data_IF_726998349745
#
_entry.id   IF_726998349745
#
_cell.length_a   1.000
_cell.length_b   1.000
_cell.length_c   1.000
_cell.angle_alpha   90.00
_cell.angle_beta   90.00
_cell.angle_gamma   90.00
#
_symmetry.space_group_name_H-M   'P 1'
#
loop_
_entity.id
_entity.type
_entity.pdbx_description
1 polymer ?
#
# COMPACT_ATOMS: atom_id res chain seq x y z
N UNK A 1 21.02 0.25 15.46
CA UNK A 1 19.84 -0.22 16.35
C UNK A 1 19.05 -1.34 15.24
N UNK A 2 18.31 -1.89 16.38
CA UNK A 2 17.54 -3.38 15.62
C UNK A 2 16.16 -2.77 15.42
N UNK A 3 16.14 -2.80 13.81
CA UNK A 3 14.88 -2.88 13.60
C UNK A 3 14.07 -3.82 14.49
N UNK A 4 12.85 -2.85 15.33
CA UNK A 4 11.98 -3.46 15.78
C UNK A 4 11.02 -3.85 14.10
N UNK A 5 10.92 -5.23 13.88
CA UNK A 5 10.12 -5.69 12.44
C UNK A 5 9.16 -6.36 13.18
N UNK A 6 7.81 -4.69 13.33
CA UNK A 6 6.52 -5.62 13.75
C UNK A 6 6.58 -6.82 12.92
N UNK A 7 6.06 -7.87 13.40
CA UNK A 7 5.40 -9.22 12.76
C UNK A 7 4.64 -9.97 13.33
N UNK A 8 3.19 -9.90 12.88
CA UNK A 8 1.74 -10.14 13.45
C UNK A 8 2.09 -11.82 13.19
N UNK A 9 1.46 -12.69 14.06
CA UNK A 9 2.09 -13.94 13.94
C UNK A 9 0.85 -15.02 14.62
N UNK A 10 0.32 -15.51 14.23
CA UNK A 10 -0.91 -16.31 14.79
C UNK A 10 -0.24 -16.84 16.00
N UNK A 11 0.56 -16.94 16.58
CA UNK A 11 1.15 -17.62 17.72
C UNK A 11 0.89 -17.23 19.23
N UNK A 12 0.70 -17.93 20.02
CA UNK A 12 1.13 -16.84 21.51
C UNK A 12 -0.23 -16.45 21.47
N UNK A 13 -0.45 -15.90 23.46
CA UNK A 13 -1.48 -15.28 23.81
C UNK A 13 -1.63 -13.61 23.58
N UNK A 14 -2.80 -13.61 22.78
CA UNK A 14 -2.43 -11.80 22.49
C UNK A 14 -3.18 -10.63 23.71
N UNK A 15 -2.58 -9.69 23.67
CA UNK A 15 -2.94 -8.80 24.72
C UNK A 15 -3.09 -7.32 24.13
N UNK A 16 -4.38 -6.71 23.92
CA UNK A 16 -4.08 -5.06 23.04
C UNK A 16 -4.04 -3.99 24.88
N UNK A 17 -3.28 -3.70 24.22
CA UNK A 17 -3.28 -2.19 26.04
C UNK A 17 -3.92 -1.04 25.16
N UNK A 18 -4.79 -0.29 25.94
CA UNK A 18 -5.61 0.71 25.56
C UNK A 18 -5.18 1.79 26.19
N UNK A 19 -4.43 3.22 25.79
CA UNK A 19 -4.45 4.11 25.97
C UNK A 19 -5.31 5.87 25.77
N UNK A 20 -5.00 6.42 26.10
CA UNK A 20 -6.02 8.00 26.09
C UNK A 20 -4.80 9.01 25.05
N UNK A 21 -5.74 10.24 24.92
CA UNK A 21 -5.00 10.40 23.45
C UNK A 21 -3.62 11.43 23.64
N UNK A 22 -3.35 10.98 24.91
CA UNK A 22 -1.65 11.59 25.49
C UNK A 22 -0.66 10.59 25.61
N UNK A 23 -1.12 9.50 24.78
CA UNK A 23 -0.72 7.76 25.39
C UNK A 23 -0.24 7.35 26.60
N UNK A 24 -1.07 7.67 27.76
CA UNK A 24 -1.25 7.37 28.79
C UNK A 24 -1.86 6.04 28.85
N UNK A 25 -1.87 4.72 29.51
CA UNK A 25 -1.98 3.51 29.91
C UNK A 25 -3.19 3.77 31.11
N UNK A 26 -4.35 3.18 29.94
CA UNK A 26 -5.72 3.15 30.64
C UNK A 26 -6.31 1.88 31.18
N UNK A 27 -5.56 0.90 30.68
CA UNK A 27 -5.81 -0.63 30.33
C UNK A 27 -5.58 -1.43 29.65
N UNK A 28 -6.39 -3.20 29.80
CA UNK A 28 -5.70 -3.71 29.23
C UNK A 28 -7.08 -4.94 28.55
N UNK A 29 -6.89 -5.48 27.19
CA UNK A 29 -8.18 -5.91 26.72
C UNK A 29 -7.32 -7.58 26.53
N UNK A 30 -7.72 -8.96 27.50
CA UNK A 30 -7.15 -9.90 27.32
C UNK A 30 -8.40 -10.77 26.03
N UNK A 31 -9.36 -10.75 26.58
CA UNK A 31 -10.46 -11.08 25.87
C UNK A 31 -11.40 -10.77 24.87
N UNK A 32 -11.89 -11.32 23.57
CA UNK A 32 -12.58 -10.64 23.14
C UNK A 32 -13.75 -11.76 22.27
N UNK A 33 -14.64 -11.43 21.39
CA UNK A 33 -16.01 -12.62 20.56
C UNK A 33 -14.97 -12.68 19.10
N UNK A 34 -14.30 -11.51 18.49
CA UNK A 34 -13.76 -11.27 17.76
C UNK A 34 -12.54 -10.42 17.49
N UNK A 35 -11.71 -10.52 16.89
CA UNK A 35 -10.47 -9.29 16.37
C UNK A 35 -10.43 -9.77 14.91
N UNK A 36 -10.27 -8.46 14.59
CA UNK A 36 -9.37 -8.15 13.11
C UNK A 36 -8.40 -6.94 13.14
N UNK A 37 -7.02 -7.54 13.23
CA UNK A 37 -5.80 -6.04 13.49
C UNK A 37 -5.62 -6.34 11.37
N UNK A 38 -5.60 -5.23 10.89
CA UNK A 38 -5.10 -5.20 9.87
C UNK A 38 -3.47 -4.13 9.74
N UNK A 39 -2.16 -4.41 8.99
CA UNK A 39 -1.59 -3.41 9.23
C UNK A 39 -1.05 -3.59 7.91
N UNK A 40 -1.31 -2.30 7.01
CA UNK A 40 -1.31 -2.16 5.72
C UNK A 40 -0.08 -0.75 5.27
N UNK A 41 0.70 -0.81 4.08
CA UNK A 41 1.47 -0.60 2.76
C UNK A 41 1.25 1.05 2.38
N UNK A 42 1.24 2.24 2.89
CA UNK A 42 0.87 3.92 2.39
C UNK A 42 -0.69 3.66 2.11
N UNK A 43 -2.15 2.81 2.50
CA UNK A 43 -2.90 3.39 2.37
C UNK A 43 -3.82 3.05 4.24
N UNK A 44 -4.38 4.38 4.07
CA UNK A 44 -4.34 4.72 5.49
C UNK A 44 -5.91 5.54 5.76
N UNK A 45 -6.30 6.11 4.45
CA UNK A 45 -7.00 7.38 4.75
C UNK A 45 -8.76 6.52 4.66
N UNK A 46 -9.07 5.72 3.43
CA UNK A 46 -9.99 5.32 3.22
C UNK A 46 -10.51 3.82 3.58
N UNK A 47 -9.42 3.33 4.35
CA UNK A 47 -9.78 1.82 4.83
C UNK A 47 -9.92 1.93 6.26
N UNK A 48 -10.68 0.90 6.75
CA UNK A 48 -10.46 0.21 8.27
C UNK A 48 -9.64 0.03 9.31
N UNK A 49 -9.37 0.13 10.21
CA UNK A 49 -8.62 -0.14 11.24
C UNK A 49 -8.77 -1.44 11.57
N UNK A 50 -8.49 -1.25 12.57
CA UNK A 50 -8.96 -3.04 13.67
C UNK A 50 -10.11 -2.65 13.61
N UNK A 51 -10.98 -3.98 14.17
CA UNK A 51 -12.48 -3.92 14.44
C UNK A 51 -12.18 -5.11 15.69
N UNK A 52 -12.80 -4.69 16.65
CA UNK A 52 -13.07 -5.76 17.69
C UNK A 52 -14.71 -6.12 18.19
N UNK A 53 -14.66 -7.01 18.55
CA UNK A 53 -16.29 -7.33 19.51
C UNK A 53 -15.44 -8.02 20.63
N UNK A 54 -16.22 -7.54 21.64
CA UNK A 54 -15.98 -7.80 23.27
C UNK A 54 -17.52 -7.81 23.83
N UNK A 55 -17.07 -8.55 24.59
CA UNK A 55 -18.68 -8.93 25.60
C UNK A 55 -18.92 -7.39 26.01
N UNK A 56 -20.21 -7.12 26.47
CA UNK A 56 -20.61 -5.45 26.55
C UNK A 56 -20.51 -5.89 28.68
N UNK A 57 -19.27 -4.89 28.80
CA UNK A 57 -19.07 -4.57 30.29
C UNK A 57 -19.21 -3.23 30.38
N UNK A 58 -19.81 -2.58 31.88
CA UNK A 58 -19.40 -1.09 31.81
C UNK A 58 -17.71 -0.73 31.77
N UNK A 59 -17.10 -1.59 32.32
CA UNK A 59 -15.70 -1.56 32.59
C UNK A 59 -15.18 -1.48 30.81
N UNK A 60 -15.61 -2.08 30.26
CA UNK A 60 -14.84 -2.19 28.46
C UNK A 60 -15.36 -0.92 28.21
N UNK A 61 -16.71 -0.47 28.34
CA UNK A 61 -17.42 0.91 27.72
C UNK A 61 -17.35 1.63 28.13
N UNK A 62 -16.53 1.84 29.50
CA UNK A 62 -15.36 2.86 29.98
C UNK A 62 -14.34 3.20 29.26
N UNK A 63 -13.44 2.06 28.87
CA UNK A 63 -11.90 1.45 28.75
C UNK A 63 -12.42 2.35 27.23
N UNK A 64 -13.37 1.57 26.31
CA UNK A 64 -13.08 1.67 24.62
C UNK A 64 -13.87 2.74 24.23
N UNK A 65 -13.65 4.21 24.36
CA UNK A 65 -14.02 5.62 24.20
C UNK A 65 -13.40 5.97 22.81
N UNK A 66 -14.26 6.90 22.18
CA UNK A 66 -13.28 7.72 21.14
C UNK A 66 -12.55 8.21 21.58
N UNK A 67 -11.40 8.20 20.39
CA UNK A 67 -10.26 9.46 20.55
C UNK A 67 -9.17 8.58 21.42
N UNK A 68 -9.45 7.06 21.88
CA UNK A 68 -8.34 6.22 22.65
C UNK A 68 -7.63 5.35 21.95
N UNK A 69 -6.31 5.02 21.94
CA UNK A 69 -5.65 3.94 21.14
C UNK A 69 -5.30 2.84 21.73
N UNK A 70 -5.29 2.08 20.77
CA UNK A 70 -5.42 0.60 20.96
C UNK A 70 -3.97 -0.09 20.19
N UNK A 71 -3.00 -0.87 21.67
CA UNK A 71 -2.08 -1.40 21.08
C UNK A 71 -2.26 -2.62 21.02
N UNK A 72 -1.50 -3.80 20.35
CA UNK A 72 -1.64 -5.23 19.99
C UNK A 72 0.27 -5.13 20.28
N UNK A 73 0.27 -5.91 21.74
CA UNK A 73 1.97 -6.24 21.86
C UNK A 73 2.21 -6.85 20.55
N UNK A 74 3.10 -6.62 20.33
CA UNK A 74 4.25 -7.25 19.08
C UNK A 74 4.41 -6.29 17.97
N UNK A 75 3.12 -5.14 17.68
CA UNK A 75 2.86 -4.33 16.93
C UNK A 75 3.41 -3.13 16.95
N UNK A 76 3.65 -2.43 15.79
CA UNK A 76 4.94 -1.10 15.77
C UNK A 76 3.59 -0.25 15.54
N UNK A 77 2.23 -0.69 15.36
CA UNK A 77 1.27 0.49 14.65
C UNK A 77 0.24 0.54 16.17
N UNK A 78 -0.51 1.76 16.26
CA UNK A 78 -2.02 2.00 17.25
C UNK A 78 -2.74 1.98 16.15
N UNK A 79 -4.15 1.47 16.63
CA UNK A 79 -5.40 1.72 15.77
C UNK A 79 -5.72 3.18 16.89
N UNK A 80 -6.51 3.72 15.92
CA UNK A 80 -7.07 5.16 17.05
C UNK A 80 -8.79 4.39 17.10
N UNK A 81 -9.57 4.65 18.18
CA UNK A 81 -10.83 3.80 18.15
C UNK A 81 -11.50 5.21 17.56
N UNK A 82 -12.43 5.07 16.59
CA UNK A 82 -13.15 6.25 15.82
C UNK A 82 -14.69 5.75 16.63
N UNK A 83 -15.14 4.76 16.61
CA UNK A 83 -16.73 4.33 17.07
C UNK A 83 -16.86 3.31 17.94
N UNK A 84 -17.41 3.25 18.99
CA UNK A 84 -17.75 2.23 19.74
C UNK A 84 -19.66 2.05 20.17
N UNK A 85 -19.55 1.03 19.34
CA UNK A 85 -21.10 0.85 19.53
C UNK A 85 -21.38 -0.46 20.21
N UNK A 86 -22.81 -0.27 20.80
CA UNK A 86 -23.59 -0.99 21.86
C UNK A 86 -24.67 -2.22 20.62
N UNK A 87 -24.52 -3.56 20.79
CA UNK A 87 -25.62 -3.76 20.13
C UNK A 87 -25.91 -5.37 20.68
N UNK A 88 -26.70 -5.61 20.73
CA UNK A 88 -27.01 -7.37 21.33
C UNK A 88 -26.25 -8.13 22.48
N UNK A 89 -26.01 -7.21 23.45
CA UNK A 89 -24.45 -7.68 24.55
C UNK A 89 -23.53 -7.64 24.01
N UNK A 90 -23.40 -6.90 22.66
CA UNK A 90 -21.64 -6.54 22.39
C UNK A 90 -21.46 -5.23 22.24
N UNK A 91 -20.41 -5.33 22.88
CA UNK A 91 -19.31 -3.60 22.03
C UNK A 91 -18.53 -4.03 20.70
N UNK A 92 -19.23 -3.22 20.00
CA UNK A 92 -18.32 -3.22 18.53
C UNK A 92 -17.47 -1.97 18.41
N UNK A 93 -16.32 -1.95 18.53
CA UNK A 93 -15.26 -1.49 18.11
C UNK A 93 -14.54 -1.24 16.79
N UNK A 94 -14.39 0.34 16.14
CA UNK A 94 -14.28 0.27 15.09
C UNK A 94 -12.98 1.28 15.20
N UNK A 95 -12.03 1.29 14.56
CA UNK A 95 -10.74 1.87 14.63
C UNK A 95 -10.30 2.69 13.26
N UNK A 96 -9.28 3.15 13.08
CA UNK A 96 -8.42 3.88 12.27
C UNK A 96 -6.66 3.27 12.60
N UNK A 97 -6.03 3.37 11.48
CA UNK A 97 -4.43 3.18 12.00
C UNK A 97 -4.11 4.66 12.40
N UNK A 98 -3.12 4.68 13.42
CA UNK A 98 -2.84 6.37 13.78
C UNK A 98 -2.30 7.22 12.87
N UNK A 99 -1.68 6.33 11.90
CA UNK A 99 -1.30 7.25 10.09
C UNK A 99 -2.80 8.65 10.04
N UNK A 100 -4.04 8.03 10.72
CA UNK A 100 -5.06 9.02 10.14
C UNK A 100 -5.27 10.45 11.07
N UNK A 101 -4.13 10.01 12.15
CA UNK A 101 -4.30 11.98 12.48
C UNK A 101 -3.69 12.68 11.43
N UNK A 102 -2.70 12.58 10.92
CA UNK A 102 -2.11 13.45 9.33
C UNK A 102 -3.40 13.84 9.51
N UNK A 103 -4.81 13.05 8.56
CA UNK A 103 -6.01 13.83 7.87
C UNK A 103 -6.35 15.02 9.06
N UNK A 104 -6.18 15.78 10.03
CA UNK A 104 -6.49 16.33 10.59
C UNK A 104 -6.06 17.62 10.33
N UNK A 105 -4.71 17.62 9.84
CA UNK A 105 -3.86 18.99 9.22
C UNK A 105 -4.14 19.46 8.17
N UNK A 106 -4.05 20.47 7.46
CA UNK A 106 -4.20 20.26 5.92
C UNK A 106 -2.99 21.50 5.46
N UNK A 107 -2.41 21.32 4.46
CA UNK A 107 -1.75 21.80 3.36
C UNK A 107 -2.22 23.19 2.38
N UNK A 108 -2.07 23.98 2.57
CA UNK A 108 -3.24 25.04 1.66
C UNK A 108 -1.83 25.48 0.18
N UNK A 109 -1.32 24.96 0.47
CA UNK A 109 0.07 25.37 -0.90
C UNK A 109 -0.02 23.85 -1.75
N UNK A 110 0.16 24.57 -2.92
CA UNK A 110 0.57 23.68 -4.05
C UNK A 110 1.85 23.09 -3.90
N UNK A 111 1.92 22.17 -3.77
CA UNK A 111 3.70 21.78 -4.34
C UNK A 111 3.97 21.20 -5.61
N UNK A 112 5.05 21.64 -6.38
CA UNK A 112 6.21 20.79 -7.36
C UNK A 112 7.21 21.03 -6.94
N UNK A 113 7.77 20.27 -7.67
CA UNK A 113 9.08 20.00 -8.00
C UNK A 113 9.99 20.11 -6.65
N UNK A 114 9.59 18.77 -5.73
CA UNK A 114 10.66 19.25 -4.40
C UNK A 114 11.29 17.83 -3.80
N UNK A 115 12.06 17.99 -2.65
CA UNK A 115 12.99 16.80 -1.91
C UNK A 115 11.78 16.45 -1.03
N UNK A 116 11.49 14.87 -1.42
CA UNK A 116 10.20 14.43 -0.67
C UNK A 116 10.35 13.97 0.71
N UNK A 117 11.75 13.90 1.19
CA UNK A 117 11.96 13.90 2.94
C UNK A 117 11.68 15.28 3.47
N UNK A 118 12.84 16.14 2.72
CA UNK A 118 12.72 17.73 3.42
C UNK A 118 11.19 18.17 3.62
N UNK A 119 10.46 17.87 2.36
CA UNK A 119 9.26 18.68 2.27
C UNK A 119 7.57 17.80 3.27
N UNK A 120 7.99 16.72 2.90
CA UNK A 120 7.26 15.55 3.95
C UNK A 120 6.95 16.10 5.51
N UNK A 121 8.22 15.62 5.65
CA UNK A 121 8.70 16.11 7.33
C UNK A 121 8.44 17.28 7.69
N UNK A 122 8.84 18.41 6.83
CA UNK A 122 8.75 19.87 7.05
C UNK A 122 7.14 20.55 7.02
N UNK A 123 6.20 19.35 6.51
CA UNK A 123 4.74 19.43 6.38
C UNK A 123 4.29 18.71 7.79
N UNK A 124 4.43 18.11 8.47
CA UNK A 124 4.50 17.35 9.42
C UNK A 124 4.59 18.81 10.37
N UNK A 125 6.01 18.81 10.56
CA UNK A 125 6.83 19.72 12.11
C UNK A 125 6.03 20.57 11.69
N UNK A 126 6.16 21.95 10.45
CA UNK A 126 4.76 22.87 10.42
C UNK A 126 3.52 23.26 10.58
N UNK A 127 2.87 22.00 11.11
CA UNK A 127 1.59 21.63 11.28
C UNK A 127 1.62 22.27 12.77
N UNK A 128 0.10 23.20 13.21
CA UNK A 128 -0.79 22.74 14.76
C UNK A 128 -0.31 21.32 15.44
N UNK A 129 0.68 21.54 16.37
CA UNK A 129 1.24 20.03 16.79
C UNK A 129 0.56 19.48 17.11
N UNK A 130 0.44 18.31 17.56
CA UNK A 130 -0.30 17.05 18.02
C UNK A 130 0.61 17.13 19.38
N UNK A 131 0.15 16.89 20.23
CA UNK A 131 0.49 16.06 21.68
C UNK A 131 1.39 14.69 21.51
N UNK A 132 1.06 14.06 21.02
CA UNK A 132 2.00 12.77 21.06
C UNK A 132 2.54 12.29 19.17
N UNK A 133 2.57 13.00 18.51
CA UNK A 133 3.05 12.58 17.30
C UNK A 133 4.58 13.54 17.01
N UNK A 134 5.58 12.80 16.98
CA UNK A 134 6.99 13.74 16.32
C UNK A 134 7.33 13.03 15.14
N UNK A 135 8.68 13.86 14.66
CA UNK A 135 9.12 12.96 13.79
C UNK A 135 10.36 12.15 14.21
N UNK A 136 10.03 10.91 13.88
CA UNK A 136 11.15 9.59 13.97
C UNK A 136 11.99 10.40 12.82
N UNK A 137 13.83 9.18 12.99
CA UNK A 137 14.98 9.20 12.55
C UNK A 137 14.73 10.00 10.72
N UNK A 138 15.47 10.55 10.24
CA UNK A 138 15.72 10.67 8.76
C UNK A 138 16.45 9.62 8.26
N UNK A 139 15.23 9.04 7.45
CA UNK A 139 15.82 7.83 6.40
C UNK A 139 17.01 8.33 5.51
N UNK A 140 17.33 9.64 5.00
CA UNK A 140 18.24 10.05 4.17
C UNK A 140 17.60 9.81 2.66
N UNK A 141 16.43 9.96 2.21
CA UNK A 141 16.12 9.90 1.30
C UNK A 141 16.47 10.54 0.11
N UNK A 142 16.95 10.85 -1.53
CA UNK A 142 17.14 11.91 -2.05
C UNK A 142 16.04 12.24 -2.89
N UNK A 143 14.83 11.64 -3.14
CA UNK A 143 14.38 11.35 -4.35
C UNK A 143 13.66 13.03 -4.19
N UNK A 144 13.50 13.12 -5.87
CA UNK A 144 12.50 14.09 -5.93
C UNK A 144 11.51 14.23 -6.57
N UNK A 145 10.07 14.55 -5.83
CA UNK A 145 8.89 14.46 -6.60
C UNK A 145 8.92 15.80 -7.95
N UNK A 146 8.13 15.41 -8.78
CA UNK A 146 8.58 16.54 -10.27
C UNK A 146 6.76 16.54 -10.57
N UNK A 147 6.05 15.37 -9.83
CA UNK A 147 4.75 15.99 -10.32
C UNK A 147 4.01 17.27 -9.21
N UNK A 148 2.47 17.70 -9.60
CA UNK A 148 1.85 18.89 -8.57
C UNK A 148 0.91 18.15 -7.70
N UNK A 149 1.27 18.61 -6.82
CA UNK A 149 0.16 18.11 -5.58
C UNK A 149 -0.60 19.11 -5.03
N UNK A 150 -1.75 19.11 -5.11
CA UNK A 150 -2.86 19.92 -4.54
C UNK A 150 -2.72 20.16 -2.78
N UNK A 151 -3.67 21.33 -2.96
CA UNK A 151 -3.97 21.42 -1.16
C UNK A 151 -4.74 20.30 -0.72
N UNK A 152 -5.11 19.87 0.17
CA UNK A 152 -5.24 18.94 0.89
C UNK A 152 -4.88 18.42 2.13
N UNK A 153 -5.54 16.91 2.71
CA UNK A 153 -4.77 16.97 4.25
C UNK A 153 -3.18 16.43 4.06
N UNK A 154 -2.67 16.24 5.01
CA UNK A 154 -1.32 16.19 5.01
C UNK A 154 -1.55 14.59 4.61
N UNK A 155 -2.47 13.54 5.02
CA UNK A 155 -2.47 12.31 4.79
C UNK A 155 -2.51 11.87 3.23
N UNK A 156 -3.55 12.53 2.62
CA UNK A 156 -3.29 12.57 1.10
C UNK A 156 -2.00 12.89 0.07
N UNK A 157 -1.36 13.85 1.07
CA UNK A 157 -0.39 14.12 0.11
C UNK A 157 0.71 13.25 0.16
N UNK A 158 0.75 12.73 1.75
CA UNK A 158 1.91 11.84 1.86
C UNK A 158 1.33 10.37 1.16
N UNK A 159 0.29 9.87 0.93
CA UNK A 159 -0.16 8.84 0.15
C UNK A 159 -0.13 8.90 -1.31
N UNK A 160 -0.12 10.09 -1.80
CA UNK A 160 0.02 10.22 -3.28
C UNK A 160 1.39 10.23 -3.30
N UNK A 161 2.43 11.00 -2.97
CA UNK A 161 3.69 11.07 -2.85
C UNK A 161 4.72 9.70 -2.85
N UNK A 162 4.27 8.94 -1.59
CA UNK A 162 4.91 8.16 -1.54
C UNK A 162 3.94 6.97 -2.26
N UNK A 163 2.90 6.31 -2.90
CA UNK A 163 2.52 5.70 -3.52
C UNK A 163 3.58 5.80 -5.14
N UNK A 164 3.29 7.22 -5.89
CA UNK A 164 3.77 7.32 -6.91
C UNK A 164 5.32 7.20 -6.99
N UNK A 165 5.74 7.24 -5.90
CA UNK A 165 8.07 6.79 -5.35
C UNK A 165 8.26 5.61 -5.16
N UNK A 166 7.59 4.96 -4.49
CA UNK A 166 7.48 3.59 -4.11
C UNK A 166 8.38 4.02 -2.64
N UNK A 167 7.95 4.87 -2.24
CA UNK A 167 8.52 4.85 -0.70
C UNK A 167 7.23 4.86 0.09
N UNK A 168 8.11 4.10 1.61
CA UNK A 168 7.04 4.20 2.73
C UNK A 168 6.98 4.66 3.41
N UNK A 169 5.63 5.49 3.79
CA UNK A 169 5.77 6.12 5.26
C UNK A 169 4.78 5.10 6.40
N UNK A 170 4.72 5.53 7.59
CA UNK A 170 4.21 5.27 8.28
C UNK A 170 4.05 6.18 10.02
N UNK A 171 3.22 5.94 10.49
CA UNK A 171 3.43 6.85 11.88
C UNK A 171 3.18 5.31 13.26
N UNK A 172 4.86 4.96 13.63
CA UNK A 172 5.03 4.09 14.37
C UNK A 172 4.85 4.81 15.61
N UNK A 173 4.39 3.60 16.57
CA UNK A 173 4.49 3.47 17.91
C UNK A 173 5.47 3.42 19.01
N UNK A 174 6.36 4.57 19.55
CA UNK A 174 7.23 4.14 20.44
C UNK A 174 6.82 4.14 21.95
N UNK A 175 6.86 2.73 22.22
CA UNK A 175 6.29 2.36 23.87
C UNK A 175 7.26 2.52 24.30
N UNK A 176 8.32 3.10 24.77
CA UNK A 176 9.30 3.10 25.83
C UNK A 176 8.99 4.84 25.87
N UNK A 177 8.94 5.81 24.69
CA UNK A 177 8.70 7.60 24.80
C UNK A 177 7.22 7.59 24.86
N UNK A 178 6.45 6.75 24.72
CA UNK A 178 4.63 7.08 24.62
C UNK A 178 4.87 8.06 23.35
N UNK A 179 5.75 7.84 22.39
CA UNK A 179 5.20 8.63 21.14
C UNK A 179 4.31 7.93 19.67
N UNK A 180 4.25 9.06 19.24
CA UNK A 180 4.06 8.44 17.58
C UNK A 180 5.22 8.85 17.17
N UNK A 181 5.71 8.25 16.03
CA UNK A 181 7.02 8.89 15.53
C UNK A 181 6.44 8.74 14.14
N UNK A 182 6.27 9.77 12.98
CA UNK A 182 6.19 9.92 11.41
C UNK A 182 7.15 9.43 10.91
N UNK A 183 7.74 8.85 10.28
CA UNK A 183 8.90 7.69 9.59
C UNK A 183 8.22 7.87 8.06
N UNK A 184 9.53 7.93 7.50
CA UNK A 184 9.77 7.51 5.50
C UNK A 184 10.48 6.61 5.89
N UNK A 185 10.87 5.26 4.59
CA UNK A 185 11.61 4.81 4.57
C UNK A 185 11.60 4.14 3.40
N UNK A 186 13.11 3.56 2.80
CA UNK A 186 12.85 2.91 1.81
C UNK A 186 12.53 1.26 1.73
N UNK A 187 11.46 0.91 1.26
CA UNK A 187 11.22 -0.77 1.06
C UNK A 187 12.54 -1.46 0.45
N UNK A 188 13.08 -2.54 1.40
CA UNK A 188 14.19 -2.96 0.61
C UNK A 188 13.42 -4.26 0.26
N UNK A 189 14.41 -4.91 -0.41
CA UNK A 189 14.09 -6.86 -0.80
C UNK A 189 14.60 -7.46 0.95
N UNK A 190 14.13 -8.40 1.15
CA UNK A 190 14.37 -9.44 2.47
C UNK A 190 15.52 -10.21 1.68
N UNK A 191 16.38 -10.10 2.11
CA UNK A 191 17.46 -11.57 1.52
C UNK A 191 17.35 -12.68 2.00
N UNK A 192 16.56 -12.52 3.27
CA UNK A 192 16.39 -13.66 4.05
C UNK A 192 15.13 -14.04 3.83
N UNK A 193 13.92 -13.91 3.38
CA UNK A 193 12.32 -13.75 2.94
C UNK A 193 12.63 -14.04 1.73
N UNK A 194 12.78 -16.13 1.43
CA UNK A 194 12.77 -16.80 0.30
C UNK A 194 11.70 -17.57 0.65
N UNK A 195 10.16 -17.56 -0.70
CA UNK A 195 9.47 -18.30 -0.58
C UNK A 195 9.37 -19.10 -1.60
N UNK A 196 9.49 -20.68 -1.55
CA UNK A 196 8.88 -21.72 -2.32
C UNK A 196 8.12 -22.58 -1.79
N UNK A 197 7.67 -23.30 -2.77
CA UNK A 197 6.95 -24.61 -2.05
C UNK A 197 7.63 -25.57 -1.14
N UNK A 198 9.06 -26.01 -1.38
CA UNK A 198 9.78 -26.97 -1.30
C UNK A 198 10.42 -26.45 0.17
N UNK A 199 10.10 -25.22 0.87
CA UNK A 199 10.28 -24.75 1.78
C UNK A 199 9.21 -24.71 3.05
N UNK A 200 7.99 -24.76 2.37
CA UNK A 200 6.36 -24.87 3.36
C UNK A 200 6.24 -23.91 3.60
N UNK A 201 6.77 -22.48 3.14
CA UNK A 201 6.53 -21.25 4.02
C UNK A 201 5.89 -20.18 2.57
N UNK A 202 4.91 -21.08 1.61
CA UNK A 202 4.16 -19.95 0.83
C UNK A 202 2.92 -21.22 0.24
N UNK A 203 1.78 -20.63 0.06
CA UNK A 203 0.44 -21.39 -0.33
C UNK A 203 0.21 -20.53 -2.04
N UNK A 204 -0.67 -21.02 -2.41
CA UNK A 204 -1.44 -20.53 -3.49
C UNK A 204 -0.91 -20.04 -4.47
N UNK A 205 0.46 -21.10 -4.55
CA UNK A 205 1.62 -20.49 -5.75
C UNK A 205 0.70 -20.87 -7.02
N UNK A 206 0.86 -19.54 -7.85
CA UNK A 206 0.10 -19.61 -9.73
C UNK A 206 0.42 -18.95 -10.44
N UNK A 207 1.14 -19.73 -11.43
CA UNK A 207 1.77 -18.81 -12.76
C UNK A 207 0.95 -18.36 -13.99
N UNK A 208 0.18 -17.22 -14.67
CA UNK A 208 -0.69 -17.57 -16.37
C UNK A 208 0.16 -16.59 -16.84
N UNK A 209 0.28 -17.19 -17.81
CA UNK A 209 0.83 -16.57 -18.79
C UNK A 209 -0.38 -16.85 -20.16
N UNK A 210 -0.77 -15.11 -20.05
CA UNK A 210 -1.77 -14.61 -21.43
C UNK A 210 -1.38 -14.14 -22.51
N UNK A 211 -1.90 -14.76 -23.50
CA UNK A 211 -2.16 -13.80 -24.59
C UNK A 211 -2.80 -13.44 -25.55
N UNK A 212 -4.42 -13.29 -24.68
CA UNK A 212 -5.59 -13.24 -25.41
C UNK A 212 -5.65 -12.23 -26.07
N UNK A 213 -5.38 -10.99 -25.06
CA UNK A 213 -5.90 -9.62 -25.46
C UNK A 213 -4.32 -9.03 -25.83
N UNK A 214 -3.57 -9.78 -26.31
CA UNK A 214 -2.38 -9.22 -26.44
C UNK A 214 -2.42 -8.50 -27.90
N UNK A 215 -1.74 -7.52 -28.03
CA UNK A 215 -1.13 -6.58 -29.17
C UNK A 215 -0.13 -6.27 -29.49
N UNK A 216 0.29 -6.01 -30.56
CA UNK A 216 1.65 -5.65 -31.06
C UNK A 216 2.01 -4.45 -31.51
N UNK A 217 1.43 -4.26 -32.30
CA UNK A 217 1.00 -3.51 -33.25
C UNK A 217 -0.31 -2.60 -33.44
N UNK A 218 -0.38 -1.34 -32.89
CA UNK A 218 -1.91 -0.42 -33.11
C UNK A 218 -1.85 0.57 -34.50
N UNK A 219 -3.29 0.16 -35.25
CA UNK A 219 -3.04 1.46 -36.35
C UNK A 219 -4.38 2.35 -35.74
N UNK A 220 -4.20 3.72 -35.45
CA UNK A 220 -4.66 4.41 -35.21
C UNK A 220 -5.55 5.16 -36.51
N UNK A 221 -6.70 5.57 -36.67
CA UNK A 221 -7.22 6.15 -37.79
C UNK A 221 -7.78 7.29 -37.38
N UNK A 222 -7.11 8.66 -37.54
CA UNK A 222 -7.59 9.84 -37.00
C UNK A 222 -8.55 10.55 -38.34
N UNK A 223 -9.29 11.77 -38.34
CA UNK A 223 -9.98 12.35 -39.01
C UNK A 223 -9.15 12.98 -40.67
N UNK A 224 -7.52 12.99 -40.19
CA UNK A 224 -7.11 13.82 -41.12
C UNK A 224 -5.34 13.07 -41.34
N UNK A 225 -5.85 11.85 -40.45
CA UNK A 225 -4.43 10.86 -41.37
C UNK A 225 -4.65 9.64 -40.14
N UNK A 226 -3.99 8.71 -40.70
CA UNK A 226 -3.68 7.49 -40.18
C UNK A 226 -2.14 7.19 -39.72
N UNK A 227 -1.70 6.65 -38.40
CA UNK A 227 -0.13 6.31 -38.32
C UNK A 227 -0.97 4.89 -37.56
N UNK A 228 0.48 3.98 -37.34
CA UNK A 228 0.87 2.87 -36.69
C UNK A 228 2.36 2.65 -36.12
N UNK A 229 2.00 2.13 -34.92
CA UNK A 229 3.28 2.12 -33.53
C UNK A 229 3.01 0.68 -33.57
N UNK A 230 4.23 0.59 -32.84
CA UNK A 230 4.64 -0.98 -32.42
C UNK A 230 5.68 -1.40 -33.35
N UNK A 231 5.45 -2.75 -32.91
CA UNK A 231 6.51 -3.66 -33.95
C UNK A 231 6.40 -3.82 -35.04
N UNK A 232 6.60 -3.08 -35.88
CA UNK A 232 6.08 -3.01 -37.37
C UNK A 232 6.59 -4.34 -38.53
N UNK A 233 7.92 -4.40 -37.75
CA UNK A 233 8.45 -5.56 -38.74
C UNK A 233 7.95 -7.42 -38.24
N UNK A 234 7.12 -7.80 -36.89
CA UNK A 234 6.23 -8.47 -36.95
C UNK A 234 5.73 -9.35 -38.27
N UNK A 235 5.55 -10.18 -38.48
CA UNK A 235 5.00 -10.76 -39.99
C UNK A 235 4.43 -12.13 -39.49
N UNK A 236 3.24 -12.83 -39.89
CA UNK A 236 2.89 -14.24 -40.32
C UNK A 236 2.58 -14.14 -38.62
N UNK A 237 2.21 -15.11 -38.02
CA UNK A 237 1.30 -15.19 -36.30
C UNK A 237 1.86 -14.71 -35.79
N UNK A 238 3.54 -13.55 -35.70
CA UNK A 238 4.02 -13.16 -34.79
C UNK A 238 3.17 -11.49 -34.52
N UNK A 239 2.26 -10.94 -35.55
CA UNK A 239 1.97 -9.92 -36.05
C UNK A 239 0.35 -10.28 -35.24
N UNK A 240 -0.50 -9.30 -34.14
CA UNK A 240 -1.21 -9.09 -33.44
C UNK A 240 -1.74 -7.78 -33.89
N UNK A 241 -2.15 -7.11 -34.51
CA UNK A 241 -2.98 -6.19 -34.80
C UNK A 241 -4.13 -5.02 -33.85
N UNK A 242 -4.25 -3.94 -33.28
CA UNK A 242 -5.21 -3.35 -33.40
C UNK A 242 -5.61 -2.53 -33.88
N UNK A 243 -6.98 -1.86 -33.85
CA UNK A 243 -7.81 -0.68 -34.31
C UNK A 243 -7.94 0.27 -33.75
N UNK A 244 -7.60 1.42 -33.70
CA UNK A 244 -8.09 2.44 -32.96
C UNK A 244 -8.86 3.58 -33.56
N UNK A 245 -9.77 3.10 -33.38
CA UNK A 245 -10.25 4.65 -34.49
C UNK A 245 -11.01 5.72 -33.75
N UNK A 246 -9.86 6.93 -33.73
CA UNK A 246 -10.12 8.36 -33.64
C UNK A 246 -10.62 9.29 -34.38
N UNK A 247 -11.58 8.76 -35.33
CA UNK A 247 -11.81 9.83 -36.46
C UNK A 247 -12.69 11.00 -35.76
N UNK A 248 -13.45 10.78 -34.78
CA UNK A 248 -13.66 12.06 -34.07
C UNK A 248 -12.47 13.16 -33.40
N UNK A 249 -11.10 12.74 -33.73
CA UNK A 249 -10.28 13.69 -33.57
C UNK A 249 -9.42 14.55 -35.21
N UNK A 250 -9.84 15.77 -34.93
CA UNK A 250 -9.25 16.60 -36.05
C UNK A 250 -8.13 17.25 -35.87
N UNK A 251 -7.21 17.52 -36.95
CA UNK A 251 -5.86 18.69 -36.75
C UNK A 251 -6.89 19.97 -36.03
N UNK A 252 -6.31 21.09 -35.57
CA UNK A 252 -6.76 22.11 -35.03
C UNK A 252 -6.08 23.01 -36.22
N UNK A 253 -6.79 24.17 -36.47
CA UNK A 253 -6.24 24.60 -37.32
C UNK A 253 -4.67 25.62 -37.72
N UNK A 254 -4.02 26.10 -36.22
CA UNK A 254 -2.86 26.02 -36.08
C UNK A 254 -1.73 24.97 -35.88
N UNK A 255 -2.03 23.34 -35.92
CA UNK A 255 -1.56 22.29 -35.18
C UNK A 255 -0.81 22.25 -36.92
N UNK A 256 0.36 21.82 -36.94
CA UNK A 256 1.32 20.95 -37.94
C UNK A 256 0.87 19.47 -38.37
N UNK A 257 0.85 19.11 -39.39
CA UNK A 257 0.89 17.49 -39.79
C UNK A 257 0.90 17.02 -38.74
N UNK A 258 2.76 17.30 -38.80
CA UNK A 258 3.59 16.32 -37.80
C UNK A 258 3.45 16.34 -36.46
N UNK A 259 2.83 17.75 -35.89
CA UNK A 259 2.43 17.26 -34.49
C UNK A 259 1.00 16.84 -34.42
N UNK A 260 0.08 16.75 -35.17
CA UNK A 260 -1.20 15.95 -35.48
C UNK A 260 -1.03 14.70 -35.70
N UNK A 261 0.11 14.18 -36.30
CA UNK A 261 -0.08 12.40 -36.33
C UNK A 261 1.25 12.10 -35.34
N UNK A 262 2.25 12.97 -34.57
CA UNK A 262 2.48 12.58 -33.31
C UNK A 262 1.63 12.12 -31.93
N UNK A 263 0.71 13.25 -32.18
CA UNK A 263 -0.68 13.52 -31.26
C UNK A 263 -1.11 11.60 -31.03
N UNK A 264 -1.07 11.06 -32.90
CA UNK A 264 -2.11 9.90 -32.83
C UNK A 264 -1.01 9.13 -32.12
N UNK A 265 -0.20 8.87 -32.66
CA UNK A 265 1.18 8.09 -32.16
C UNK A 265 1.07 7.95 -30.68
N UNK A 266 1.24 9.09 -29.89
CA UNK A 266 1.25 8.66 -28.97
C UNK A 266 -0.02 8.02 -28.01
N UNK A 267 -1.66 8.50 -29.09
CA UNK A 267 -2.81 7.85 -28.55
C UNK A 267 -2.43 6.41 -28.53
N UNK A 268 -2.04 5.86 -29.93
CA UNK A 268 -1.12 4.13 -29.91
C UNK A 268 -0.53 3.81 -29.31
N UNK A 269 0.51 4.42 -28.57
CA UNK A 269 1.06 3.77 -27.97
C UNK A 269 0.46 3.28 -26.30
N UNK A 270 0.08 4.82 -25.74
CA UNK A 270 -0.78 4.24 -25.03
C UNK A 270 -2.34 3.19 -25.03
N UNK A 271 -2.60 3.22 -25.94
CA UNK A 271 -3.65 2.46 -26.38
C UNK A 271 -3.03 0.81 -26.14
N UNK A 272 -1.76 0.32 -26.99
CA UNK A 272 -1.08 -0.56 -26.98
C UNK A 272 -0.52 -1.32 -25.92
N UNK A 273 -0.23 -0.04 -24.52
CA UNK A 273 0.16 -0.80 -23.31
C UNK A 273 -0.60 -1.34 -22.56
N UNK A 274 -1.61 -0.98 -23.12
CA UNK A 274 -2.80 -1.69 -22.60
C UNK A 274 -3.13 -3.37 -22.61
N UNK A 275 -2.62 -3.86 -23.92
CA UNK A 275 -2.64 -4.58 -24.29
C UNK A 275 -1.56 -6.10 -24.30
N UNK A 276 -0.36 -5.62 -23.21
CA UNK A 276 0.76 -6.14 -23.14
C UNK A 276 0.55 -8.14 -23.03
N UNK A 277 1.22 -8.49 -23.46
CA UNK A 277 1.11 -10.21 -22.89
C UNK A 277 1.05 -9.79 -21.38
N UNK A 278 -0.10 -10.71 -20.92
CA UNK A 278 -0.24 -10.87 -19.34
C UNK A 278 0.59 -11.93 -18.61
N UNK A 279 1.58 -12.03 -17.72
CA UNK A 279 2.49 -12.54 -17.10
C UNK A 279 2.00 -12.11 -15.64
N UNK A 280 1.25 -13.09 -14.91
CA UNK A 280 0.49 -13.06 -13.52
C UNK A 280 0.86 -14.26 -12.44
N UNK A 281 2.11 -13.75 -11.63
CA UNK A 281 2.27 -14.86 -10.40
C UNK A 281 1.59 -14.25 -9.44
N UNK A 282 0.99 -15.34 -8.37
CA UNK A 282 0.79 -15.13 -7.19
C UNK A 282 0.80 -15.99 -6.33
N UNK A 283 1.44 -15.42 -5.29
CA UNK A 283 1.51 -16.21 -3.79
C UNK A 283 0.98 -15.95 -2.71
N UNK A 284 1.29 -16.84 -1.90
CA UNK A 284 0.49 -16.25 -0.26
C UNK A 284 1.67 -16.88 0.08
N UNK A 285 2.52 -15.97 0.73
CA UNK A 285 3.56 -16.11 1.89
C UNK A 285 3.06 -16.54 3.51
N UNK A 286 3.67 -18.13 4.01
CA UNK A 286 2.66 -18.13 4.81
C UNK A 286 3.99 -18.03 6.26
N UNK A 287 3.59 -17.52 7.55
CA UNK A 287 4.87 -17.62 8.51
C UNK A 287 4.58 -15.32 8.57
N UNK A 288 5.98 -15.27 9.61
CA UNK A 288 5.46 -13.78 10.06
C UNK A 288 6.40 -13.57 8.88
N UNK A 289 5.49 -12.34 8.82
CA UNK A 289 6.03 -11.23 7.46
C UNK A 289 5.49 -9.64 7.78
N UNK A 290 6.42 -8.93 7.29
CA UNK A 290 6.99 -7.46 7.94
C UNK A 290 5.61 -6.56 6.82
N UNK A 291 4.78 -5.27 6.72
CA UNK A 291 3.87 -4.97 6.25
C UNK A 291 5.38 -3.69 5.26
N UNK A 292 5.47 -3.60 4.13
CA UNK A 292 6.33 -2.73 3.41
C UNK A 292 7.66 -3.66 3.18
N UNK A 293 7.94 -4.46 3.76
CA UNK A 293 9.06 -5.62 2.78
C UNK A 293 8.52 -6.14 1.37
N UNK A 294 9.71 -5.91 0.93
CA UNK A 294 9.82 -6.97 -0.74
C UNK A 294 10.02 -8.37 0.06
N UNK A 295 9.25 -9.26 -0.91
CA UNK A 295 9.92 -10.51 -0.79
C UNK A 295 9.62 -11.05 -1.87
N UNK A 296 10.43 -12.30 -2.15
CA UNK A 296 10.93 -13.16 -3.80
C UNK A 296 10.75 -13.97 -3.05
N UNK A 297 9.72 -15.12 -4.65
CA UNK A 297 9.28 -16.18 -4.40
C UNK A 297 9.47 -16.75 -6.07
N UNK A 298 9.82 -18.17 -6.17
CA UNK A 298 10.51 -19.00 -7.10
C UNK A 298 9.62 -19.89 -7.61
N UNK A 299 9.43 -20.17 -8.85
CA UNK A 299 8.56 -21.42 -9.64
C UNK A 299 9.21 -22.38 -9.85
N UNK A 300 9.09 -23.70 -8.95
CA UNK A 300 9.97 -24.65 -9.10
C UNK A 300 10.13 -25.09 -10.40
N UNK A 301 11.37 -25.87 -10.68
CA UNK A 301 11.18 -26.34 -12.09
C UNK A 301 11.33 -25.61 -13.50
N UNK A 302 11.44 -24.07 -13.18
CA UNK A 302 11.54 -22.71 -13.91
C UNK A 302 13.08 -21.81 -13.77
N UNK A 303 13.37 -21.22 -14.68
CA UNK A 303 13.38 -19.36 -14.15
C UNK A 303 13.01 -18.20 -13.65
N UNK A 304 11.47 -18.77 -13.78
CA UNK A 304 10.99 -18.02 -13.02
C UNK A 304 10.66 -17.51 -11.94
N UNK A 305 10.93 -16.10 -11.53
CA UNK A 305 11.29 -15.51 -9.95
C UNK A 305 10.37 -14.51 -10.11
N UNK A 306 9.60 -13.91 -8.84
CA UNK A 306 8.98 -12.73 -8.68
C UNK A 306 9.32 -12.36 -7.34
N UNK A 307 9.36 -11.20 -7.58
CA UNK A 307 9.46 -10.24 -6.04
C UNK A 307 8.19 -9.35 -6.23
N UNK A 308 7.55 -9.13 -5.11
CA UNK A 308 6.41 -8.60 -3.86
C UNK A 308 6.55 -7.68 -3.77
N UNK A 309 5.73 -6.74 -2.81
CA UNK A 309 5.79 -5.77 -1.54
C UNK A 309 4.13 -6.46 -0.72
N UNK A 310 4.64 -6.60 0.35
CA UNK A 310 3.56 -6.85 1.44
C UNK A 310 3.10 -5.59 1.64
N UNK A 311 1.73 -5.92 0.97
CA UNK A 311 0.74 -4.62 1.29
C UNK A 311 0.02 -4.56 2.31
N UNK A 312 -0.51 -5.36 2.75
CA UNK A 312 -1.15 -5.66 4.42
C UNK A 312 -0.85 -7.05 4.55
N UNK A 313 -1.08 -6.65 6.17
CA UNK A 313 -0.74 -8.45 6.70
C UNK A 313 -2.04 -8.68 7.77
N UNK A 314 -3.15 -9.11 8.07
CA UNK A 314 -4.14 -9.20 8.56
C UNK A 314 -4.08 -10.57 10.02
N UNK A 315 -4.19 -9.91 11.47
CA UNK A 315 -4.37 -10.88 12.16
C UNK A 315 -5.66 -11.22 12.53
N UNK A 316 -6.41 -11.95 12.57
CA UNK A 316 -8.01 -12.47 12.54
C UNK A 316 -7.71 -13.54 13.98
N UNK A 317 -8.67 -13.37 14.88
CA UNK A 317 -8.62 -13.86 16.43
C UNK A 317 -10.25 -13.75 16.75
N UNK A 318 -10.99 -15.16 16.78
CA UNK A 318 -11.86 -15.14 16.66
C UNK A 318 -12.10 -17.14 17.69
N UNK A 319 -12.98 -16.80 18.58
CA UNK A 319 -12.81 -18.02 19.40
C UNK A 319 -11.59 -18.97 20.07
N UNK A 320 -10.37 -17.94 20.48
CA UNK A 320 -9.30 -18.49 20.74
C UNK A 320 -8.60 -19.03 19.69
N UNK A 321 -8.75 -19.15 18.26
CA UNK A 321 -7.92 -19.35 17.32
C UNK A 321 -7.23 -18.20 16.46
N UNK A 322 -6.17 -18.14 15.89
CA UNK A 322 -5.83 -16.88 15.65
C UNK A 322 -5.29 -17.44 14.67
N UNK A 323 -5.29 -16.65 13.45
CA UNK A 323 -4.75 -16.38 11.97
C UNK A 323 -4.56 -15.55 11.27
N UNK A 324 -3.60 -15.40 10.12
CA UNK A 324 -2.62 -14.65 9.96
C UNK A 324 -3.21 -14.44 8.23
N UNK A 325 -3.74 -13.44 7.45
CA UNK A 325 -3.59 -13.52 6.39
C UNK A 325 -2.44 -12.26 5.46
N UNK A 326 -2.21 -12.55 4.41
CA UNK A 326 -0.97 -11.61 3.95
C UNK A 326 -1.47 -11.47 2.44
N UNK A 327 -1.27 -10.35 2.34
CA UNK A 327 -1.33 -9.42 0.99
C UNK A 327 0.01 -9.25 0.18
N UNK A 328 -0.04 -9.20 -1.17
CA UNK A 328 0.99 -8.95 -1.94
C UNK A 328 0.18 -7.81 -2.57
N UNK A 329 1.30 -6.84 -3.30
CA UNK A 329 0.83 -6.12 -4.22
C UNK A 329 1.62 -6.42 -5.56
N UNK A 330 1.59 -6.04 -6.61
CA UNK A 330 1.65 -6.69 -8.24
C UNK A 330 2.95 -6.82 -8.28
N UNK A 331 3.19 -8.54 -8.61
CA UNK A 331 4.65 -9.24 -8.76
C UNK A 331 5.46 -8.39 -9.74
N UNK A 332 6.69 -8.45 -9.53
CA UNK A 332 7.86 -7.90 -10.68
C UNK A 332 8.37 -9.19 -11.01
N UNK A 333 8.13 -9.80 -12.30
CA UNK A 333 8.41 -10.87 -12.73
C UNK A 333 9.96 -10.44 -12.66
N UNK A 334 11.06 -12.12 -12.70
CA UNK A 334 12.29 -11.81 -13.06
C UNK A 334 12.44 -13.04 -13.82
N UNK A 335 13.61 -12.96 -14.85
CA UNK A 335 13.74 -14.35 -15.62
C UNK A 335 15.48 -14.56 -14.71
N UNK A 336 15.80 -15.55 -14.48
CA UNK A 336 17.41 -15.60 -14.38
C UNK A 336 17.67 -16.00 -15.82
N UNK A 337 19.03 -14.54 -16.02
CA UNK A 337 19.43 -15.05 -17.63
C UNK A 337 20.57 -15.63 -17.68
N UNK A 338 19.63 -16.68 -18.30
CA UNK A 338 20.91 -17.97 -18.56
C UNK A 338 21.97 -17.59 -19.29
#
# INVERSE_FOLDING_TARGET
MAEITSALTASGHKIICVYDAQLQSLGRIESWVSLVWPERYNVYSNVQGAQLELHDTTALQALCRPDRYLWLIGSDRLMRIVSAQKADHKLVISTKDAACILDERVSTQTLSSFAVEDTLRGLVSGAAAWPCLELGDAAGLTDTYTGEVKPGSLLSIAEQVCQELDIGFRVRFDQPQKKLLFELYRPKLDPNARYAPQYGNLTDLTYTESITDYKNICTVVGADGTVTVGATNNIGAARRELLLDASSRKKEEKQSQDDYLASLRALGEQELAKHLRLENFRFTPTGPVTVGKVVAASLPGTDIQAAARITAVTLQSQKGENSVTTEIGTPILRRKNT
#
